data_IF_062702609111
#
_entry.id   IF_062702609111
#
_cell.length_a   1.000
_cell.length_b   1.000
_cell.length_c   1.000
_cell.angle_alpha   90.00
_cell.angle_beta   90.00
_cell.angle_gamma   90.00
#
_symmetry.space_group_name_H-M   'P 1'
#
loop_
_entity.id
_entity.type
_entity.pdbx_description
1 polymer ?
#
# COMPACT_ATOMS: atom_id res chain seq x y z
N UNK A 1 -14.28 2.18 3.52
CA UNK A 1 -15.48 0.74 2.66
C UNK A 1 -14.57 0.00 2.68
N UNK A 2 -14.93 -1.36 2.87
CA UNK A 2 -14.70 -2.58 2.98
C UNK A 2 -14.34 -2.78 1.37
N UNK A 3 -14.62 -2.30 0.77
CA UNK A 3 -14.50 -2.52 -0.81
C UNK A 3 -13.26 -2.10 -1.20
N UNK A 4 -13.07 -0.76 -0.96
CA UNK A 4 -11.27 -0.14 -0.52
C UNK A 4 -10.51 -1.06 -0.23
N UNK A 5 -10.79 -1.13 1.07
CA UNK A 5 -9.90 -2.20 1.96
C UNK A 5 -9.79 -3.62 1.37
N UNK A 6 -10.41 -4.10 0.60
CA UNK A 6 -10.43 -5.72 -0.10
C UNK A 6 -9.62 -5.32 -1.47
N UNK A 7 -9.57 -4.20 -1.99
CA UNK A 7 -8.81 -3.41 -3.01
C UNK A 7 -7.22 -3.73 -2.68
N UNK A 8 -7.19 -2.79 -1.72
CA UNK A 8 -5.75 -2.75 -1.09
C UNK A 8 -5.41 -4.05 -0.95
N UNK A 9 -5.70 -4.91 0.09
CA UNK A 9 -5.27 -6.11 0.68
C UNK A 9 -5.03 -6.96 -0.83
N UNK A 10 -6.07 -6.63 -1.93
CA UNK A 10 -5.49 -8.47 -3.29
C UNK A 10 -3.97 -7.20 -3.82
N UNK A 11 -3.98 -5.73 -4.09
CA UNK A 11 -3.34 -5.47 -4.64
C UNK A 11 -1.68 -5.26 -4.00
N UNK A 12 -1.53 -5.20 -2.62
CA UNK A 12 -0.59 -6.07 -2.27
C UNK A 12 -0.14 -7.37 -1.94
N UNK A 13 -0.96 -8.09 -1.88
CA UNK A 13 -0.97 -9.42 -2.17
C UNK A 13 -0.39 -9.48 -3.65
N UNK A 14 -0.76 -9.54 -4.55
CA UNK A 14 -0.44 -9.43 -6.12
C UNK A 14 0.97 -8.83 -5.90
N UNK A 15 1.13 -7.62 -5.55
CA UNK A 15 2.50 -7.14 -5.20
C UNK A 15 3.76 -7.80 -4.82
N UNK A 16 3.38 -8.59 -3.54
CA UNK A 16 4.34 -9.34 -2.90
C UNK A 16 4.55 -10.98 -3.98
N UNK A 17 3.33 -11.40 -4.30
CA UNK A 17 3.64 -12.27 -5.60
C UNK A 17 4.61 -12.33 -6.31
N UNK A 18 4.83 -11.15 -6.67
CA UNK A 18 5.34 -10.25 -7.72
C UNK A 18 7.03 -10.31 -7.77
N UNK A 19 7.02 -10.01 -6.48
CA UNK A 19 8.32 -9.29 -5.70
C UNK A 19 8.70 -10.70 -5.32
N UNK A 20 8.18 -11.94 -5.45
CA UNK A 20 8.57 -13.03 -5.05
C UNK A 20 9.01 -13.73 -6.18
N UNK A 21 8.33 -13.75 -7.39
CA UNK A 21 8.88 -14.06 -8.51
C UNK A 21 10.11 -13.23 -9.14
N UNK A 22 10.37 -12.19 -9.18
CA UNK A 22 11.43 -11.80 -9.38
C UNK A 22 12.14 -11.85 -8.42
N UNK A 23 12.70 -12.12 -7.39
CA UNK A 23 13.52 -12.63 -6.22
C UNK A 23 14.09 -13.64 -6.69
N UNK A 24 13.28 -15.08 -7.07
CA UNK A 24 13.90 -15.89 -7.58
C UNK A 24 14.08 -15.89 -9.27
N UNK A 25 14.29 -15.23 -10.11
CA UNK A 25 14.65 -14.59 -11.02
C UNK A 25 13.36 -15.38 -11.96
N UNK A 26 11.93 -15.68 -12.03
CA UNK A 26 11.49 -15.25 -12.45
C UNK A 26 11.16 -14.64 -13.35
N UNK A 27 11.34 -14.12 -14.68
CA UNK A 27 10.97 -12.63 -15.23
C UNK A 27 9.30 -12.56 -15.27
N UNK A 28 9.05 -11.41 -14.56
CA UNK A 28 7.36 -11.11 -14.82
C UNK A 28 6.89 -11.06 -16.15
N UNK A 29 6.01 -11.98 -16.50
CA UNK A 29 5.45 -11.40 -18.22
C UNK A 29 4.78 -10.48 -17.75
N UNK A 30 4.08 -10.13 -19.19
CA UNK A 30 3.58 -9.16 -19.18
C UNK A 30 2.05 -9.02 -18.60
N UNK A 31 1.25 -10.08 -18.46
CA UNK A 31 0.43 -10.38 -17.52
C UNK A 31 0.30 -10.29 -16.12
N UNK A 32 1.82 -10.30 -15.54
CA UNK A 32 1.37 -9.84 -14.23
C UNK A 32 1.23 -8.30 -14.25
N UNK A 33 1.96 -7.48 -14.94
CA UNK A 33 2.14 -6.07 -14.70
C UNK A 33 0.84 -5.59 -14.84
N UNK A 34 -0.45 -6.71 -16.18
CA UNK A 34 -1.21 -6.13 -16.25
C UNK A 34 -2.73 -6.16 -15.26
N UNK A 35 -2.09 -7.08 -14.76
CA UNK A 35 -2.99 -7.49 -13.17
C UNK A 35 -2.44 -6.47 -12.53
N UNK A 36 -1.33 -5.96 -11.89
CA UNK A 36 -1.07 -4.95 -11.22
C UNK A 36 -1.97 -3.64 -11.80
N UNK A 37 -1.82 -3.35 -12.49
CA UNK A 37 -2.22 -2.26 -13.27
C UNK A 37 -3.90 -2.25 -13.29
N UNK A 38 -4.38 -3.40 -13.30
CA UNK A 38 -5.86 -3.70 -13.05
C UNK A 38 -6.59 -3.62 -11.27
N UNK A 39 -5.31 -3.90 -10.61
CA UNK A 39 -5.62 -4.05 -9.39
C UNK A 39 -5.25 -2.39 -8.63
N UNK A 40 -4.35 -2.07 -9.24
CA UNK A 40 -4.31 -0.76 -8.79
C UNK A 40 -4.86 0.32 -9.14
N UNK A 41 -5.73 0.53 -10.08
CA UNK A 41 -6.31 1.24 -10.74
C UNK A 41 -7.82 1.85 -10.19
N UNK A 42 -8.23 1.32 -9.42
CA UNK A 42 -9.50 1.89 -8.21
C UNK A 42 -8.40 2.47 -7.19
N UNK A 43 -7.10 1.98 -6.60
CA UNK A 43 -7.05 3.17 -5.68
C UNK A 43 -6.11 4.08 -6.38
N UNK A 44 -6.70 5.13 -5.62
CA UNK A 44 -6.14 6.56 -6.16
C UNK A 44 -4.91 6.92 -5.52
N UNK A 45 -3.49 6.51 -6.02
CA UNK A 45 -2.31 6.81 -5.11
C UNK A 45 -1.71 6.52 -6.65
N UNK A 46 -0.78 7.95 -6.17
CA UNK A 46 0.26 8.18 -7.65
C UNK A 46 1.63 7.69 -7.14
N UNK A 47 2.09 7.20 -6.51
CA UNK A 47 3.20 6.28 -6.10
C UNK A 47 2.81 5.11 -6.53
N UNK A 48 1.56 4.53 -6.44
CA UNK A 48 1.59 3.79 -7.32
C UNK A 48 1.82 3.51 -8.84
N UNK A 49 0.94 4.30 -9.42
CA UNK A 49 0.98 4.33 -10.89
C UNK A 49 2.63 4.66 -11.17
N UNK A 50 3.30 6.01 -10.54
CA UNK A 50 4.53 6.04 -10.78
C UNK A 50 5.63 4.99 -10.82
N UNK A 51 5.44 3.95 -9.28
CA UNK A 51 5.86 2.82 -9.15
C UNK A 51 5.86 1.82 -10.79
N UNK A 52 4.69 1.60 -11.00
CA UNK A 52 4.36 0.73 -11.90
C UNK A 52 4.83 1.11 -13.12
N UNK A 53 4.81 2.77 -13.42
CA UNK A 53 5.44 2.56 -14.89
C UNK A 53 6.96 2.32 -14.83
N UNK A 54 7.70 2.92 -13.50
CA UNK A 54 9.19 2.34 -13.41
C UNK A 54 9.42 0.73 -13.45
N UNK A 55 8.05 0.22 -12.91
CA UNK A 55 8.73 -1.28 -13.10
C UNK A 55 8.21 -1.75 -13.96
N UNK A 56 7.30 -1.85 -15.15
CA UNK A 56 7.45 -1.87 -16.62
C UNK A 56 8.45 -1.51 -17.08
N UNK A 57 9.10 -0.52 -17.00
CA UNK A 57 10.18 -0.04 -18.16
C UNK A 57 11.16 -0.76 -17.34
N UNK A 58 11.53 -1.72 -16.41
CA UNK A 58 12.72 -1.86 -15.74
C UNK A 58 12.66 -3.79 -16.21
N UNK A 59 11.28 -4.28 -16.42
CA UNK A 59 11.30 -5.58 -16.46
C UNK A 59 10.26 -6.03 -17.86
N UNK A 60 10.19 -4.66 -19.02
CA UNK A 60 9.74 -5.06 -20.36
C UNK A 60 10.99 -4.60 -20.58
N UNK A 61 12.10 -4.04 -20.47
CA UNK A 61 13.40 -3.87 -21.43
C UNK A 61 14.38 -4.88 -21.42
N UNK A 62 14.05 -5.79 -20.22
CA UNK A 62 15.25 -7.23 -19.85
C UNK A 62 14.76 -7.99 -20.59
N UNK A 63 13.95 -8.55 -21.27
CA UNK A 63 12.88 -9.11 -21.98
C UNK A 63 13.05 -10.42 -22.22
N UNK A 64 14.15 -11.23 -22.70
CA UNK A 64 14.01 -12.54 -23.32
C UNK A 64 14.79 -13.44 -22.68
N UNK A 65 13.99 -14.06 -22.73
CA UNK A 65 13.89 -15.61 -22.15
C UNK A 65 15.19 -16.75 -20.93
N UNK A 66 16.54 -15.65 -21.06
CA UNK A 66 17.21 -16.00 -20.07
C UNK A 66 17.18 -15.09 -18.28
N UNK A 67 15.96 -14.93 -18.20
CA UNK A 67 15.85 -14.20 -16.39
C UNK A 67 16.31 -12.60 -16.69
N UNK A 68 16.36 -11.77 -15.58
CA UNK A 68 16.83 -10.87 -15.27
C UNK A 68 18.15 -10.33 -15.19
N UNK A 69 18.34 -9.27 -15.56
CA UNK A 69 19.74 -9.20 -15.54
C UNK A 69 19.71 -8.56 -14.18
N UNK A 70 20.92 -8.71 -13.21
CA UNK A 70 21.61 -8.63 -11.71
C UNK A 70 20.83 -7.04 -11.67
N UNK A 71 21.57 -5.94 -12.32
CA UNK A 71 20.96 -4.46 -11.90
C UNK A 71 19.08 -4.36 -12.32
N UNK A 72 18.91 -4.97 -13.36
CA UNK A 72 17.24 -5.04 -13.96
C UNK A 72 16.20 -5.79 -12.28
N UNK A 73 17.31 -6.63 -11.65
CA UNK A 73 16.52 -7.38 -10.29
C UNK A 73 16.19 -6.61 -9.55
N UNK A 74 17.78 -5.76 -9.21
CA UNK A 74 17.62 -5.47 -8.25
C UNK A 74 17.12 -4.02 -8.18
N UNK A 75 16.96 -3.33 -8.91
CA UNK A 75 15.80 -2.07 -9.61
C UNK A 75 14.43 -2.24 -8.92
N UNK A 76 14.01 -3.52 -9.88
CA UNK A 76 12.70 -3.88 -9.82
C UNK A 76 12.28 -4.67 -8.45
N UNK A 77 12.98 -5.04 -7.39
CA UNK A 77 13.05 -5.30 -6.06
C UNK A 77 12.38 -4.15 -5.19
N UNK A 78 13.68 -3.20 -5.47
CA UNK A 78 13.42 -2.05 -5.08
C UNK A 78 12.06 -1.03 -5.25
N UNK A 79 12.03 -1.28 -6.57
CA UNK A 79 10.64 -0.87 -6.65
C UNK A 79 9.52 -1.36 -6.34
N UNK A 80 9.30 -2.68 -6.35
CA UNK A 80 8.56 -3.41 -5.52
C UNK A 80 8.29 -3.27 -4.07
N UNK A 81 9.67 -3.01 -3.43
CA UNK A 81 9.42 -3.02 -2.11
C UNK A 81 9.06 -1.36 -1.79
N UNK A 82 9.10 -0.41 -2.25
CA UNK A 82 8.38 0.71 -2.44
C UNK A 82 6.95 0.85 -2.40
N UNK A 83 6.48 0.02 -3.56
CA UNK A 83 5.33 -0.22 -3.89
C UNK A 83 4.62 -0.77 -2.14
N UNK A 84 5.35 -2.26 -1.91
CA UNK A 84 4.17 -2.77 -1.10
C UNK A 84 4.34 -1.69 0.03
N UNK A 85 5.43 -0.98 0.30
CA UNK A 85 5.53 0.49 1.90
C UNK A 85 4.38 1.04 1.09
N UNK A 86 4.00 1.82 0.38
CA UNK A 86 3.17 2.51 0.11
C UNK A 86 1.32 1.75 0.20
N UNK A 87 1.13 0.63 -0.36
CA UNK A 87 0.33 -0.14 0.25
C UNK A 87 -0.28 -0.74 1.52
N UNK A 88 0.99 -1.04 2.28
CA UNK A 88 0.80 -1.10 3.72
C UNK A 88 0.50 0.08 4.42
N UNK A 89 1.25 0.76 4.33
CA UNK A 89 0.76 2.32 4.66
C UNK A 89 -1.06 2.93 4.22
N UNK A 90 -1.29 2.71 3.00
CA UNK A 90 -2.45 2.72 2.92
C UNK A 90 -3.75 1.67 3.66
N UNK A 91 -3.26 0.39 3.36
CA UNK A 91 -4.24 -0.10 4.34
C UNK A 91 -4.01 0.08 5.71
N UNK A 92 -3.02 0.26 6.47
CA UNK A 92 -3.29 0.75 7.85
C UNK A 92 -3.90 1.72 8.00
N UNK A 93 -3.91 3.25 6.86
CA UNK A 93 -4.99 4.35 6.91
C UNK A 93 -6.30 3.51 6.84
N UNK A 94 -6.56 2.84 5.83
CA UNK A 94 -7.88 2.10 6.46
C UNK A 94 -8.51 1.53 7.24
N UNK A 95 -7.49 0.71 7.63
CA UNK A 95 -8.11 -0.34 9.23
C UNK A 95 -8.28 0.99 10.42
N UNK A 96 -7.11 1.95 10.21
CA UNK A 96 -7.70 2.90 11.06
C UNK A 96 -8.62 3.69 11.08
N UNK A 97 -9.13 4.14 10.02
CA UNK A 97 -10.00 4.45 9.44
C UNK A 97 -11.69 3.59 10.04
N UNK A 98 -11.49 2.49 9.60
CA UNK A 98 -12.41 1.69 10.00
C UNK A 98 -12.72 1.97 11.39
N UNK A 99 -11.53 1.65 12.29
CA UNK A 99 -11.89 1.48 13.59
C UNK A 99 -12.60 2.56 14.37
N UNK A 100 -11.70 4.09 13.74
CA UNK A 100 -12.77 4.87 13.93
C UNK A 100 -13.97 4.62 14.11
N UNK A 101 -14.88 4.82 12.61
CA UNK A 101 -16.07 4.59 12.36
C UNK A 101 -16.77 3.44 13.40
N UNK A 102 -15.85 2.60 13.63
CA UNK A 102 -16.49 1.68 14.38
C UNK A 102 -17.31 2.22 15.75
N UNK A 103 -16.15 2.72 16.41
CA UNK A 103 -15.46 3.21 17.90
C UNK A 103 -17.12 4.39 17.69
N UNK A 104 -16.70 5.25 16.63
CA UNK A 104 -17.90 6.50 16.66
C UNK A 104 -19.92 5.68 16.37
N UNK A 105 -19.92 4.41 16.41
CA UNK A 105 -20.77 3.95 16.62
C UNK A 105 -21.09 3.19 17.06
N UNK A 106 -20.49 2.04 17.72
CA UNK A 106 -20.37 1.36 18.98
C UNK A 106 -19.91 2.55 20.38
N UNK A 107 -19.11 3.09 20.14
CA UNK A 107 -18.44 3.44 21.04
C UNK A 107 -17.28 3.53 21.86
N UNK A 108 -16.60 4.35 22.01
CA UNK A 108 -15.17 4.14 22.46
C UNK A 108 -15.00 3.02 23.81
N UNK A 109 -13.83 1.91 23.45
CA UNK A 109 -13.25 1.24 24.92
C UNK A 109 -13.17 1.98 25.93
N UNK A 110 -13.38 2.08 27.46
CA UNK A 110 -12.92 2.76 28.60
C UNK A 110 -11.32 3.39 28.77
N UNK A 111 -10.44 2.70 28.14
CA UNK A 111 -9.16 3.19 28.35
C UNK A 111 -9.04 4.19 27.15
N UNK A 112 -10.00 3.92 25.83
CA UNK A 112 -9.85 5.06 24.82
C UNK A 112 -10.71 6.26 25.15
N UNK A 113 -11.77 6.36 25.75
CA UNK A 113 -12.55 7.30 26.22
C UNK A 113 -11.68 8.05 27.00
N UNK A 114 -10.72 7.60 28.15
CA UNK A 114 -10.09 8.47 28.68
C UNK A 114 -9.01 9.04 27.92
N UNK A 115 -8.42 8.51 27.11
CA UNK A 115 -7.57 9.42 25.83
C UNK A 115 -8.04 10.46 25.34
N UNK A 116 -9.33 10.29 25.00
CA UNK A 116 -10.15 11.35 24.04
C UNK A 116 -10.17 12.48 25.11
N UNK A 117 -10.45 12.37 26.49
CA UNK A 117 -10.77 13.26 27.25
C UNK A 117 -9.86 14.16 27.59
N UNK A 118 -8.69 13.56 27.53
CA UNK A 118 -7.46 14.14 27.77
C UNK A 118 -6.53 14.98 26.40
N UNK A 119 -7.06 14.22 25.55
CA UNK A 119 -7.17 14.88 24.32
C UNK A 119 -7.90 16.65 24.14
N UNK A 120 -9.32 16.32 24.27
CA UNK A 120 -10.13 17.33 24.39
C UNK A 120 -9.82 18.57 25.26
N UNK A 121 -9.16 17.92 26.62
CA UNK A 121 -8.86 18.97 27.50
C UNK A 121 -7.82 19.50 26.96
N UNK A 122 -6.81 19.00 26.62
CA UNK A 122 -5.73 19.70 26.42
C UNK A 122 -5.79 20.73 25.07
N UNK A 123 -6.91 20.49 23.97
CA UNK A 123 -7.24 21.58 23.31
C UNK A 123 -7.94 22.83 23.58
N UNK A 124 -8.92 22.64 25.14
CA UNK A 124 -9.27 23.33 25.49
C UNK A 124 -8.41 24.41 26.33
N UNK A 125 -7.73 24.05 26.88
CA UNK A 125 -6.79 24.78 27.57
C UNK A 125 -5.64 25.23 26.70
N UNK A 126 -5.19 24.73 25.44
CA UNK A 126 -4.37 25.27 25.01
C UNK A 126 -5.17 26.53 23.95
N UNK A 127 -7.04 26.75 23.41
CA UNK A 127 -7.35 27.50 23.30
C UNK A 127 -7.93 28.76 24.11
N UNK A 128 -7.96 28.52 25.35
CA UNK A 128 -7.86 29.14 26.78
C UNK A 128 -7.08 30.29 26.48
N UNK A 129 -5.63 29.90 26.71
CA UNK A 129 -4.55 30.81 26.78
C UNK A 129 -4.41 31.90 25.88
N UNK A 130 -5.38 31.64 24.84
CA UNK A 130 -5.05 32.77 23.78
C UNK A 130 -5.98 33.83 24.16
#
# INVERSE_FOLDING_TARGET
>A
DDSELAQVSRALAATRSLRRSVNQGDGAGGGALKELKALYSPIEEDALDEGLAELQGQLVGSGKGDGLPVEAKAGALATLDGLVEALEGRLEQLQQLQRLQQYQRDGYPPAFRELVHQYYRTLAEEGDEQ
#
